data_IF_710469877870
#
_entry.id   IF_710469877870
#
_cell.length_a   1.000
_cell.length_b   1.000
_cell.length_c   1.000
_cell.angle_alpha   90.00
_cell.angle_beta   90.00
_cell.angle_gamma   90.00
#
_symmetry.space_group_name_H-M   'P 1'
#
loop_
_entity.id
_entity.type
_entity.pdbx_description
1 polymer ?
#
# COMPACT_ATOMS: atom_id res chain seq x y z
N UNK A 1 -3.46 19.98 -10.41
CA UNK A 1 -4.34 18.55 -10.18
C UNK A 1 -5.22 18.86 -8.97
N UNK A 2 -5.91 17.71 -8.29
CA UNK A 2 -6.00 17.71 -7.16
C UNK A 2 -5.35 16.63 -6.82
N UNK A 3 -5.17 16.76 -5.23
CA UNK A 3 -4.78 16.24 -4.36
C UNK A 3 -5.37 15.67 -2.71
N UNK A 4 -5.10 14.76 -2.45
CA UNK A 4 -5.91 14.26 -1.32
C UNK A 4 -5.35 13.66 -0.42
N UNK A 5 -5.36 13.25 0.91
CA UNK A 5 -4.71 13.08 1.83
C UNK A 5 -6.04 12.54 3.14
N UNK A 6 -5.64 11.68 3.58
CA UNK A 6 -6.30 10.77 4.69
C UNK A 6 -5.12 10.28 6.09
N UNK A 7 -5.56 11.74 7.07
CA UNK A 7 -5.01 11.45 8.14
C UNK A 7 -5.16 10.24 8.60
N UNK A 8 -4.42 9.90 10.09
CA UNK A 8 -4.22 8.53 11.17
C UNK A 8 -5.49 8.94 11.93
N UNK A 9 -6.26 9.80 12.21
CA UNK A 9 -7.70 9.73 12.49
C UNK A 9 -8.85 9.41 11.78
N UNK A 10 -8.95 9.40 10.17
CA UNK A 10 -9.56 9.71 9.29
C UNK A 10 -10.13 10.90 8.92
N UNK A 11 -9.93 11.74 8.75
CA UNK A 11 -10.05 12.77 8.23
C UNK A 11 -9.20 13.28 6.97
N UNK A 12 -10.38 13.65 5.96
CA UNK A 12 -9.66 14.06 4.60
C UNK A 12 -9.38 15.39 4.65
N UNK A 13 -8.25 15.44 4.49
CA UNK A 13 -7.30 16.66 3.39
C UNK A 13 -7.40 17.18 2.23
N UNK A 14 -8.12 18.04 1.47
CA UNK A 14 -7.71 17.99 0.26
C UNK A 14 -7.01 19.60 -0.20
N UNK A 15 -6.17 19.80 -1.20
CA UNK A 15 -5.18 21.12 -1.85
C UNK A 15 -5.43 20.64 -3.35
N UNK A 16 -4.82 21.68 -4.03
CA UNK A 16 -4.85 22.01 -5.26
C UNK A 16 -6.17 22.44 -6.34
N UNK A 17 -6.38 21.97 -7.39
CA UNK A 17 -7.73 22.49 -7.89
C UNK A 17 -8.76 21.10 -7.93
N UNK A 18 -9.63 21.86 -6.92
CA UNK A 18 -10.46 20.67 -6.18
C UNK A 18 -11.90 21.80 -6.86
N UNK A 19 -13.11 20.72 -6.10
CA UNK A 19 -14.33 21.63 -6.40
C UNK A 19 -14.68 22.27 -5.13
N UNK A 20 -15.87 23.20 -5.97
CA UNK A 20 -15.75 24.96 -4.80
C UNK A 20 -16.70 24.32 -3.95
N UNK A 21 -16.41 24.16 -2.35
CA UNK A 21 -17.37 24.19 -1.57
C UNK A 21 -18.14 25.64 -0.93
N UNK A 22 -17.74 26.91 -1.80
CA UNK A 22 -18.57 27.98 -1.48
C UNK A 22 -19.52 28.44 -2.57
N UNK A 23 -20.68 28.42 -1.85
CA UNK A 23 -21.27 29.08 -2.95
C UNK A 23 -21.40 30.66 -2.65
N UNK A 24 -19.99 30.60 -3.90
CA UNK A 24 -19.99 32.55 -4.03
C UNK A 24 -21.14 33.03 -5.07
N UNK A 25 -22.10 32.53 -5.69
CA UNK A 25 -22.99 33.29 -6.47
C UNK A 25 -24.11 32.41 -6.26
N UNK A 26 -25.47 32.76 -6.63
CA UNK A 26 -26.71 31.90 -6.86
C UNK A 26 -26.81 31.56 -7.81
N UNK A 27 -25.40 30.68 -8.59
CA UNK A 27 -25.27 30.01 -9.39
C UNK A 27 -25.13 28.97 -8.75
N UNK A 28 -25.64 27.75 -9.03
CA UNK A 28 -25.85 26.38 -8.43
C UNK A 28 -24.57 25.34 -9.11
N UNK A 29 -23.53 26.31 -10.20
CA UNK A 29 -22.64 25.68 -11.21
C UNK A 29 -21.82 24.82 -10.79
N UNK A 30 -21.17 23.61 -11.02
CA UNK A 30 -20.05 22.81 -10.83
C UNK A 30 -18.79 23.78 -11.55
N UNK A 31 -17.95 24.54 -10.37
CA UNK A 31 -16.35 25.35 -10.60
C UNK A 31 -15.32 24.35 -9.49
N UNK A 32 -14.51 24.65 -10.39
CA UNK A 32 -13.17 24.53 -9.51
C UNK A 32 -12.00 25.71 -9.04
N UNK A 33 -11.94 25.27 -7.85
CA UNK A 33 -11.44 26.38 -6.96
C UNK A 33 -9.85 25.95 -7.12
N UNK A 34 -8.54 26.69 -6.57
CA UNK A 34 -7.17 26.41 -6.04
C UNK A 34 -7.79 26.65 -5.15
N UNK A 35 -7.06 25.29 -4.02
CA UNK A 35 -6.50 25.65 -2.90
C UNK A 35 -4.91 25.68 -2.36
N UNK A 36 -4.75 26.29 -1.97
CA UNK A 36 -3.22 26.13 -2.16
C UNK A 36 -2.30 25.93 -0.48
N UNK A 37 -3.32 25.30 -0.27
CA UNK A 37 -2.71 24.52 1.38
C UNK A 37 -3.89 23.45 1.72
N UNK A 38 -3.06 22.14 2.41
CA UNK A 38 -4.54 21.19 2.39
C UNK A 38 -5.41 21.75 3.15
N UNK A 39 -6.90 21.59 3.29
CA UNK A 39 -7.66 22.12 3.90
C UNK A 39 -8.38 20.68 4.64
N UNK A 40 -9.51 20.68 6.06
CA UNK A 40 -9.82 19.33 6.35
C UNK A 40 -11.58 19.88 4.97
N UNK A 41 -11.87 18.51 4.86
CA UNK A 41 -13.46 18.74 4.34
C UNK A 41 -14.48 18.76 5.68
N UNK A 42 -14.71 19.39 6.11
CA UNK A 42 -15.97 19.55 7.05
C UNK A 42 -17.14 18.61 7.18
N UNK A 43 -17.64 18.54 5.30
CA UNK A 43 -18.40 17.52 5.35
C UNK A 43 -17.91 15.80 5.87
N UNK A 44 -17.37 15.80 5.92
CA UNK A 44 -16.57 14.69 6.42
C UNK A 44 -16.36 14.61 8.08
N UNK A 45 -16.85 15.37 8.87
CA UNK A 45 -16.13 15.95 10.16
C UNK A 45 -17.54 14.80 10.86
N UNK A 46 -16.87 13.47 12.05
CA UNK A 46 -17.28 13.12 12.20
C UNK A 46 -17.93 11.55 11.50
N UNK A 47 -17.44 11.68 10.26
CA UNK A 47 -16.82 10.17 9.50
C UNK A 47 -15.22 9.87 9.57
N UNK A 48 -15.19 8.92 9.14
CA UNK A 48 -13.98 7.95 9.15
C UNK A 48 -13.80 7.75 7.69
N UNK A 49 -12.82 8.44 7.01
CA UNK A 49 -12.74 7.80 5.30
C UNK A 49 -11.41 6.89 6.00
N UNK A 50 -10.94 5.95 5.01
CA UNK A 50 -9.90 4.98 4.96
C UNK A 50 -9.25 5.42 3.50
N UNK A 51 -9.79 5.31 2.24
CA UNK A 51 -9.89 5.62 1.25
C UNK A 51 -9.74 6.59 0.62
N UNK A 52 -9.20 7.23 -0.01
CA UNK A 52 -9.65 8.80 -1.34
C UNK A 52 -8.93 7.99 -2.53
N UNK A 53 -9.28 8.37 -4.09
CA UNK A 53 -9.26 8.72 -4.99
C UNK A 53 -9.20 9.46 -5.56
N UNK A 54 -8.50 9.97 -6.36
CA UNK A 54 -9.05 11.22 -7.39
C UNK A 54 -8.63 10.97 -8.90
N UNK A 55 -9.85 11.64 -9.55
CA UNK A 55 -9.53 11.16 -10.92
C UNK A 55 -8.89 12.99 -11.39
N UNK A 56 -9.47 12.93 -12.65
CA UNK A 56 -9.37 14.64 -13.29
C UNK A 56 -10.10 15.53 -12.30
N UNK A 57 -11.16 15.59 -12.06
CA UNK A 57 -12.16 16.80 -11.71
C UNK A 57 -12.96 15.91 -10.69
N UNK A 58 -13.04 14.71 -10.57
CA UNK A 58 -13.93 13.83 -9.30
C UNK A 58 -13.19 13.00 -8.35
N UNK A 59 -13.64 12.66 -7.10
CA UNK A 59 -13.59 12.14 -5.93
C UNK A 59 -13.94 11.10 -5.74
N UNK A 60 -14.01 9.70 -5.15
CA UNK A 60 -14.31 8.47 -4.55
C UNK A 60 -13.59 8.80 -2.68
N UNK A 61 -14.57 8.38 -2.17
CA UNK A 61 -14.10 8.24 -0.81
C UNK A 61 -14.76 6.83 0.00
N UNK A 62 -14.11 5.83 0.51
CA UNK A 62 -14.23 4.82 1.44
C UNK A 62 -14.75 5.26 2.63
N UNK A 63 -15.69 4.85 2.83
CA UNK A 63 -16.17 5.73 4.86
C UNK A 63 -16.61 4.70 5.57
N UNK A 64 -16.09 4.70 6.74
CA UNK A 64 -17.27 3.90 7.73
C UNK A 64 -18.57 4.15 7.89
N UNK A 65 -19.46 3.13 7.91
CA UNK A 65 -20.68 3.41 8.34
C UNK A 65 -20.45 3.01 9.88
N UNK A 66 -20.41 3.83 10.58
CA UNK A 66 -20.22 3.84 12.06
C UNK A 66 -21.55 3.03 12.34
N UNK A 67 -22.80 3.06 12.19
CA UNK A 67 -23.75 3.02 12.62
C UNK A 67 -24.25 0.95 12.23
N UNK A 68 -23.98 0.90 10.80
CA UNK A 68 -23.64 -0.72 10.05
C UNK A 68 -22.43 -1.29 10.23
N UNK A 69 -21.31 -0.63 10.41
CA UNK A 69 -20.37 -1.73 10.80
C UNK A 69 -19.18 -2.30 9.29
N UNK A 70 -20.02 -1.34 8.02
CA UNK A 70 -19.66 -1.96 7.02
C UNK A 70 -18.74 -0.20 6.33
N UNK A 71 -18.50 -0.43 5.25
CA UNK A 71 -18.17 0.84 4.64
C UNK A 71 -18.96 1.21 3.21
N UNK A 72 -19.22 2.47 2.97
CA UNK A 72 -19.96 3.31 2.06
C UNK A 72 -19.31 4.30 1.16
N UNK A 73 -19.38 4.32 0.02
CA UNK A 73 -18.82 4.67 -1.22
C UNK A 73 -19.52 6.55 -1.60
N UNK A 74 -18.45 7.17 -1.46
CA UNK A 74 -18.93 8.61 -1.42
C UNK A 74 -18.70 9.09 -2.92
N UNK A 75 -19.12 9.62 -3.29
CA UNK A 75 -18.47 10.47 -4.83
C UNK A 75 -18.98 12.02 -5.12
N UNK A 76 -17.96 12.36 -5.49
CA UNK A 76 -18.16 14.09 -5.49
C UNK A 76 -17.21 14.64 -6.97
N UNK A 77 -17.65 15.80 -7.13
CA UNK A 77 -17.10 16.47 -8.46
C UNK A 77 -17.88 16.36 -9.50
N UNK A 78 -16.84 16.49 -10.72
CA UNK A 78 -17.39 16.39 -12.35
C UNK A 78 -18.18 15.02 -12.43
N UNK A 79 -19.03 14.98 -13.25
CA UNK A 79 -20.25 14.05 -13.37
C UNK A 79 -20.40 14.00 -14.71
N UNK A 80 -20.15 14.70 -15.76
CA UNK A 80 -20.20 14.54 -17.26
C UNK A 80 -20.09 13.17 -18.33
N UNK A 81 -19.95 11.99 -17.29
CA UNK A 81 -19.92 10.78 -18.28
C UNK A 81 -20.61 9.98 -17.22
N UNK A 82 -21.45 10.06 -15.91
CA UNK A 82 -21.65 9.42 -14.84
C UNK A 82 -20.47 8.87 -13.78
N UNK A 83 -19.36 9.32 -13.76
CA UNK A 83 -18.17 9.30 -13.36
C UNK A 83 -18.34 8.92 -11.60
N UNK A 84 -19.43 9.86 -11.06
CA UNK A 84 -19.77 9.34 -9.84
C UNK A 84 -20.83 8.13 -9.44
N UNK A 85 -21.45 7.47 -10.39
CA UNK A 85 -22.05 6.38 -10.23
C UNK A 85 -23.39 6.45 -9.45
N UNK A 86 -23.73 8.00 -9.43
CA UNK A 86 -25.16 8.12 -8.51
C UNK A 86 -26.27 8.08 -9.16
N UNK A 87 -26.36 7.54 -10.73
CA UNK A 87 -27.28 7.42 -11.85
C UNK A 87 -28.15 8.38 -12.61
N UNK A 88 -26.88 9.69 -12.45
CA UNK A 88 -27.14 10.57 -13.18
C UNK A 88 -26.08 11.03 -13.51
N UNK A 89 -25.57 11.80 -14.84
CA UNK A 89 -24.81 13.32 -15.41
C UNK A 89 -24.12 13.98 -14.37
N UNK A 90 -24.87 14.67 -13.32
CA UNK A 90 -25.23 16.51 -12.97
C UNK A 90 -24.10 16.24 -11.67
N UNK A 91 -22.75 16.92 -12.41
CA UNK A 91 -21.91 16.90 -11.20
C UNK A 91 -22.42 17.93 -10.08
N UNK A 92 -21.54 16.93 -8.93
CA UNK A 92 -21.62 17.06 -7.23
C UNK A 92 -20.60 18.14 -6.61
N UNK A 93 -20.95 19.04 -6.26
CA UNK A 93 -19.95 20.16 -5.60
C UNK A 93 -19.74 19.07 -4.09
N UNK A 94 -20.76 18.47 -3.43
CA UNK A 94 -20.64 18.14 -2.09
C UNK A 94 -20.48 16.47 -2.61
N UNK A 95 -20.04 15.84 -1.69
CA UNK A 95 -20.25 14.32 -1.30
C UNK A 95 -21.33 13.97 -1.08
N UNK A 96 -21.71 12.71 -2.28
CA UNK A 96 -23.15 11.83 -2.41
C UNK A 96 -22.53 11.28 -2.06
N UNK A 97 -23.68 9.99 -1.73
CA UNK A 97 -23.95 8.28 -0.96
C UNK A 97 -23.80 7.99 -3.10
N UNK A 98 -23.04 7.23 -3.00
CA UNK A 98 -23.57 6.00 -4.46
C UNK A 98 -23.97 4.90 -3.74
N UNK A 99 -25.45 5.02 -3.67
CA UNK A 99 -26.91 4.00 -3.04
C UNK A 99 -26.35 2.81 -4.00
N UNK A 100 -26.16 2.60 -5.23
CA UNK A 100 -26.08 1.39 -6.01
C UNK A 100 -25.06 0.49 -5.36
N UNK A 101 -23.96 1.45 -4.79
CA UNK A 101 -22.71 0.25 -4.18
C UNK A 101 -23.42 -0.50 -2.67
N UNK A 102 -24.33 -0.55 -2.41
CA UNK A 102 -25.07 -0.51 -1.14
C UNK A 102 -24.63 -2.44 -0.33
N UNK A 103 -24.49 -2.63 0.69
CA UNK A 103 -24.01 -4.30 1.08
C UNK A 103 -25.20 -5.24 0.90
N UNK A 104 -26.45 -4.77 0.59
CA UNK A 104 -27.40 -5.74 -0.38
C UNK A 104 -27.12 -5.75 -1.54
N UNK A 105 -26.81 -5.06 -2.11
CA UNK A 105 -26.78 -5.27 -3.64
C UNK A 105 -25.36 -5.57 -4.21
N UNK A 106 -24.10 -5.30 -3.35
CA UNK A 106 -23.09 -5.53 -4.01
C UNK A 106 -22.19 -6.17 -2.71
N UNK A 107 -21.83 -5.86 -1.52
CA UNK A 107 -21.35 -6.61 -0.80
C UNK A 107 -20.15 -5.66 0.23
N UNK A 108 -19.16 -5.75 0.78
CA UNK A 108 -18.91 -4.89 1.39
C UNK A 108 -17.31 -4.28 0.62
N UNK A 109 -17.64 -2.72 0.49
CA UNK A 109 -16.17 -1.57 -0.15
C UNK A 109 -15.34 -2.24 0.19
N UNK A 110 -14.25 -2.57 -0.22
CA UNK A 110 -12.55 -2.53 -0.02
C UNK A 110 -11.84 -1.75 -0.57
N UNK A 111 -12.10 -1.31 -1.81
CA UNK A 111 -11.23 -0.71 -2.99
C UNK A 111 -11.75 0.55 -3.60
N UNK A 112 -11.44 1.78 -3.82
CA UNK A 112 -11.68 2.76 -4.61
C UNK A 112 -10.63 3.20 -5.33
N UNK A 113 -11.13 3.67 -6.75
CA UNK A 113 -9.81 3.87 -7.67
C UNK A 113 -10.81 5.09 -8.92
N UNK A 114 -10.02 6.11 -9.28
CA UNK A 114 -10.41 6.96 -9.88
C UNK A 114 -9.49 7.00 -11.40
N UNK A 115 -9.75 7.42 -12.73
CA UNK A 115 -9.12 7.39 -14.15
C UNK A 115 -9.74 8.64 -14.36
N UNK A 116 -9.32 9.27 -15.45
CA UNK A 116 -9.78 10.23 -15.79
C UNK A 116 -11.22 10.56 -15.55
N UNK A 117 -11.80 10.22 -16.46
CA UNK A 117 -13.24 10.28 -15.83
C UNK A 117 -14.12 8.87 -15.96
N UNK A 118 -13.55 7.65 -15.03
CA UNK A 118 -14.35 6.48 -14.97
C UNK A 118 -13.63 6.10 -13.36
N UNK A 119 -14.58 5.55 -13.11
CA UNK A 119 -13.87 5.11 -11.33
C UNK A 119 -14.42 3.48 -11.21
N UNK A 120 -13.85 3.22 -11.04
CA UNK A 120 -13.64 1.42 -10.54
C UNK A 120 -13.76 1.31 -8.79
N UNK A 121 -14.14 0.31 -8.73
CA UNK A 121 -14.45 0.08 -7.33
C UNK A 121 -14.48 -1.64 -7.00
N UNK A 122 -14.08 -1.93 -5.54
CA UNK A 122 -13.71 -3.13 -5.12
C UNK A 122 -14.84 -3.66 -3.88
N UNK A 123 -15.78 -4.71 -4.34
CA UNK A 123 -16.87 -4.85 -3.55
C UNK A 123 -16.51 -6.61 -3.12
N UNK A 124 -16.51 -6.86 -1.70
CA UNK A 124 -16.20 -8.06 -1.20
C UNK A 124 -17.83 -8.88 -1.16
N UNK A 125 -17.71 -9.94 -1.69
CA UNK A 125 -19.24 -10.28 -2.12
C UNK A 125 -19.87 -10.84 -0.53
N UNK A 126 -18.90 -11.61 0.28
CA UNK A 126 -20.19 -12.17 1.79
C UNK A 126 -19.68 -11.18 2.93
N UNK A 127 -20.67 -11.28 3.32
CA UNK A 127 -20.54 -11.39 5.22
C UNK A 127 -19.84 -12.18 5.81
N UNK A 128 -18.83 -12.46 6.14
CA UNK A 128 -18.41 -13.36 7.31
C UNK A 128 -18.04 -13.27 8.23
N UNK A 129 -18.70 -13.32 9.51
CA UNK A 129 -18.45 -13.61 10.98
C UNK A 129 -17.36 -14.99 10.65
N UNK A 130 -16.93 -15.29 10.11
CA UNK A 130 -15.65 -16.56 10.05
C UNK A 130 -15.10 -16.13 9.08
N UNK A 131 -13.08 -15.85 9.74
CA UNK A 131 -12.38 -15.45 8.46
C UNK A 131 -11.49 -16.09 7.68
N UNK A 132 -12.00 -17.32 7.57
CA UNK A 132 -11.34 -18.15 6.88
C UNK A 132 -12.00 -19.01 5.61
N UNK A 133 -13.07 -18.61 4.84
CA UNK A 133 -13.23 -18.61 3.57
C UNK A 133 -13.25 -17.66 2.56
N UNK A 134 -12.58 -18.47 1.21
CA UNK A 134 -12.32 -17.48 0.33
C UNK A 134 -13.47 -16.69 -0.46
N UNK A 135 -13.73 -15.75 0.29
CA UNK A 135 -14.97 -14.21 -0.16
C UNK A 135 -13.79 -13.80 -1.58
N UNK A 136 -15.03 -14.15 -1.97
CA UNK A 136 -14.39 -13.44 -3.48
C UNK A 136 -14.60 -12.15 -3.58
N UNK A 137 -13.95 -11.19 -4.37
CA UNK A 137 -14.36 -9.76 -4.93
C UNK A 137 -14.88 -9.44 -5.99
N UNK A 138 -15.89 -8.86 -6.38
CA UNK A 138 -15.85 -7.94 -7.56
C UNK A 138 -15.92 -6.86 -7.85
N UNK A 139 -15.25 -6.76 -9.27
CA UNK A 139 -14.40 -5.17 -9.63
C UNK A 139 -15.93 -4.40 -10.24
N UNK A 140 -16.52 -3.59 -9.87
CA UNK A 140 -17.68 -2.45 -10.56
C UNK A 140 -17.04 -1.31 -11.09
N UNK A 141 -17.67 -0.69 -12.09
CA UNK A 141 -16.93 0.03 -12.78
C UNK A 141 -18.13 0.74 -13.18
N UNK A 142 -18.03 1.91 -13.22
CA UNK A 142 -18.80 3.70 -14.01
C UNK A 142 -18.44 4.74 -14.43
N UNK A 143 -18.88 5.58 -15.25
CA UNK A 143 -18.17 6.97 -15.73
C UNK A 143 -18.55 6.57 -17.48
N UNK A 144 -17.13 7.54 -17.93
CA UNK A 144 -16.71 7.22 -19.36
C UNK A 144 -16.59 6.12 -19.95
N UNK A 145 -16.85 5.45 -20.40
CA UNK A 145 -16.48 3.94 -21.22
C UNK A 145 -16.17 3.69 -22.77
N UNK A 146 -15.71 4.76 -23.56
CA UNK A 146 -16.23 5.02 -24.81
C UNK A 146 -14.74 4.14 -25.32
N UNK A 147 -13.62 4.25 -24.26
CA UNK A 147 -12.15 3.56 -24.73
C UNK A 147 -12.18 2.51 -24.23
N UNK A 148 -13.40 1.80 -23.76
CA UNK A 148 -13.40 0.44 -23.00
C UNK A 148 -13.23 0.42 -21.83
N UNK A 149 -12.42 1.24 -20.93
CA UNK A 149 -12.20 1.63 -19.63
C UNK A 149 -12.94 1.27 -18.71
N UNK A 150 -13.78 1.09 -19.07
CA UNK A 150 -15.34 -0.11 -18.01
C UNK A 150 -14.64 -1.68 -17.94
N UNK A 151 -14.81 -1.78 -18.94
CA UNK A 151 -14.95 -3.68 -19.22
C UNK A 151 -15.68 -4.25 -19.52
N UNK A 152 -17.34 -3.48 -19.90
CA UNK A 152 -18.05 -4.56 -20.04
C UNK A 152 -18.36 -4.78 -21.37
N UNK A 153 -17.89 -5.08 -22.29
CA UNK A 153 -17.72 -5.63 -23.77
C UNK A 153 -18.39 -4.57 -23.98
N UNK A 154 -18.34 -3.17 -24.19
CA UNK A 154 -18.66 -2.24 -25.08
C UNK A 154 -18.18 -0.98 -24.39
N UNK A 155 -18.37 0.47 -25.43
CA UNK A 155 -17.55 1.58 -25.08
C UNK A 155 -18.97 2.43 -24.30
N UNK A 156 -19.93 1.93 -23.73
CA UNK A 156 -20.94 2.81 -23.55
C UNK A 156 -20.71 3.24 -21.95
N UNK A 157 -20.81 4.82 -21.83
CA UNK A 157 -20.83 5.62 -20.39
C UNK A 157 -21.44 4.85 -19.21
N UNK A 158 -21.60 4.68 -18.27
CA UNK A 158 -22.38 4.28 -17.55
C UNK A 158 -22.84 5.34 -16.00
N UNK A 159 -23.87 5.87 -15.57
CA UNK A 159 -24.12 6.64 -14.73
C UNK A 159 -24.46 5.69 -13.52
N UNK A 160 -24.18 4.47 -13.68
CA UNK A 160 -24.77 3.42 -12.83
C UNK A 160 -23.67 2.52 -12.33
N UNK A 161 -23.02 2.13 -11.08
CA UNK A 161 -21.90 0.91 -11.43
C UNK A 161 -22.76 -0.49 -11.67
N UNK A 162 -21.59 -0.78 -12.97
CA UNK A 162 -21.80 -2.11 -13.44
C UNK A 162 -20.95 -2.95 -12.90
N UNK A 163 -21.40 -4.55 -12.85
CA UNK A 163 -20.14 -5.31 -12.72
C UNK A 163 -19.63 -5.98 -13.82
N UNK A 164 -18.02 -5.79 -13.84
CA UNK A 164 -16.66 -6.30 -14.89
C UNK A 164 -17.23 -8.15 -14.52
N UNK A 165 -18.09 -8.29 -15.97
CA UNK A 165 -17.95 -9.55 -16.17
C UNK A 165 -16.79 -10.41 -16.42
N UNK A 166 -15.83 -10.01 -17.32
CA UNK A 166 -14.43 -10.79 -17.89
C UNK A 166 -13.77 -11.05 -17.33
N UNK A 167 -13.71 -10.51 -15.28
CA UNK A 167 -13.22 -11.12 -14.60
C UNK A 167 -13.11 -12.75 -13.95
N UNK A 168 -12.23 -13.53 -13.61
CA UNK A 168 -12.28 -14.87 -12.91
C UNK A 168 -13.34 -14.63 -11.88
N UNK A 169 -14.32 -16.00 -12.35
CA UNK A 169 -15.40 -15.67 -10.38
C UNK A 169 -15.42 -16.66 -9.22
N UNK A 170 -13.54 -16.88 -8.94
CA UNK A 170 -13.00 -18.37 -8.64
C UNK A 170 -11.69 -17.29 -8.02
N UNK A 171 -11.53 -16.25 -8.58
CA UNK A 171 -10.28 -15.74 -7.77
C UNK A 171 -10.61 -14.51 -6.97
N UNK A 172 -10.22 -14.14 -6.14
CA UNK A 172 -10.23 -12.99 -4.98
C UNK A 172 -9.12 -11.87 -5.79
N UNK A 173 -9.55 -10.66 -6.07
CA UNK A 173 -9.48 -9.16 -6.47
C UNK A 173 -8.99 -8.53 -5.04
N UNK A 174 -7.40 -8.41 -5.33
CA UNK A 174 -6.96 -7.76 -4.10
C UNK A 174 -6.80 -6.19 -3.98
N UNK A 175 -6.32 -5.74 -5.18
CA UNK A 175 -5.92 -4.59 -6.04
C UNK A 175 -6.89 -3.77 -7.28
N UNK A 176 -7.17 -2.66 -7.36
CA UNK A 176 -7.65 -1.78 -8.08
C UNK A 176 -6.94 -0.97 -8.65
N UNK A 177 -6.63 -0.24 -9.93
CA UNK A 177 -6.12 1.12 -10.42
C UNK A 177 -6.26 1.63 -11.54
N UNK A 178 -6.57 2.67 -11.57
CA UNK A 178 -6.86 3.33 -13.44
C UNK A 178 -5.84 3.77 -13.67
N UNK A 179 -6.01 3.93 -14.65
CA UNK A 179 -5.10 5.57 -15.78
C UNK A 179 -6.09 6.13 -16.02
N UNK A 180 -5.78 7.30 -16.55
CA UNK A 180 -6.50 7.60 -17.81
C UNK A 180 -7.45 7.24 -18.15
N UNK A 181 -7.13 6.16 -18.69
CA UNK A 181 -8.12 5.57 -19.82
C UNK A 181 -7.82 4.39 -19.93
N UNK A 182 -7.54 3.66 -18.70
CA UNK A 182 -7.13 2.40 -18.22
C UNK A 182 -7.49 1.62 -16.79
N UNK A 183 -7.96 0.20 -16.82
CA UNK A 183 -8.35 -0.18 -15.45
C UNK A 183 -7.40 -1.15 -15.20
N UNK A 184 -6.68 -1.57 -14.27
CA UNK A 184 -5.78 -2.78 -14.02
C UNK A 184 -6.32 -3.21 -12.68
N UNK A 185 -6.32 -4.50 -12.63
CA UNK A 185 -6.79 -5.31 -11.52
C UNK A 185 -5.59 -6.20 -11.03
N UNK A 186 -5.15 -6.84 -9.73
CA UNK A 186 -4.49 -8.04 -9.37
C UNK A 186 -5.41 -8.79 -8.45
N UNK A 187 -5.55 -9.95 -8.70
CA UNK A 187 -5.46 -11.25 -7.52
C UNK A 187 -4.83 -12.02 -6.92
N UNK A 188 -5.18 -12.14 -5.47
CA UNK A 188 -4.69 -12.66 -4.12
C UNK A 188 -3.58 -13.38 -4.97
N UNK A 189 -3.73 -14.41 -6.08
CA UNK A 189 -2.88 -15.73 -6.67
C UNK A 189 -1.73 -14.51 -7.56
N UNK A 190 -1.93 -13.34 -7.49
CA UNK A 190 -1.07 -12.60 -8.31
C UNK A 190 -0.96 -12.42 -9.52
N UNK A 191 -2.19 -12.69 -10.16
CA UNK A 191 -2.79 -12.95 -11.89
C UNK A 191 -2.97 -11.70 -11.88
N UNK A 192 -2.66 -10.93 -13.20
CA UNK A 192 -3.30 -9.12 -13.02
C UNK A 192 -3.97 -9.05 -14.48
N UNK A 193 -4.84 -8.54 -14.47
CA UNK A 193 -5.62 -8.05 -15.43
C UNK A 193 -6.27 -6.30 -15.94
N UNK A 194 -5.88 -6.43 -17.33
CA UNK A 194 -6.36 -5.04 -17.96
C UNK A 194 -6.63 -4.52 -18.96
N UNK A 195 -7.61 -3.91 -19.36
CA UNK A 195 -8.25 -3.24 -20.24
C UNK A 195 -8.78 -1.58 -20.54
N UNK A 196 -9.29 -1.05 -21.85
CA UNK A 196 -9.54 -0.11 -22.04
C UNK A 196 -8.36 0.69 -23.11
N UNK A 197 -7.77 1.77 -23.21
CA UNK A 197 -7.95 2.41 -24.41
C UNK A 197 -6.19 1.63 -25.23
N UNK A 198 -6.43 0.82 -25.89
CA UNK A 198 -5.06 0.54 -26.85
C UNK A 198 -3.83 1.27 -26.89
N UNK A 199 -3.64 2.44 -27.60
CA UNK A 199 -2.97 3.56 -27.53
C UNK A 199 -2.62 4.40 -26.39
N UNK A 200 -3.35 3.78 -25.19
CA UNK A 200 -3.31 4.68 -24.00
C UNK A 200 -3.03 3.56 -22.72
N UNK A 201 -3.26 2.38 -23.17
CA UNK A 201 -3.11 1.13 -22.12
C UNK A 201 -2.02 1.04 -21.37
N UNK A 202 -0.75 1.83 -21.65
CA UNK A 202 0.26 1.14 -21.45
C UNK A 202 0.54 -0.18 -22.66
N UNK A 203 0.54 -0.36 -23.42
CA UNK A 203 0.60 -1.85 -24.26
C UNK A 203 0.73 -2.83 -23.14
N UNK A 204 -0.30 -3.72 -23.34
CA UNK A 204 -0.05 -5.01 -22.78
C UNK A 204 0.24 -6.29 -23.69
N UNK A 205 0.46 -7.00 -22.84
CA UNK A 205 1.68 -8.63 -23.67
C UNK A 205 0.57 -9.43 -24.24
N UNK A 206 0.98 -9.76 -25.21
CA UNK A 206 -0.32 -10.70 -26.03
C UNK A 206 -1.11 -10.71 -26.93
N UNK A 207 -1.06 -8.87 -27.25
CA UNK A 207 -2.35 -8.69 -28.30
C UNK A 207 -1.37 -7.66 -29.53
N UNK A 208 -0.10 -8.30 -29.50
CA UNK A 208 0.16 -7.49 -31.31
C UNK A 208 1.05 -6.35 -31.08
N UNK A 209 0.98 -5.89 -32.30
CA UNK A 209 1.79 -4.43 -32.40
C UNK A 209 0.63 -3.78 -32.86
N UNK A 210 0.10 -2.56 -32.29
CA UNK A 210 -0.79 -1.69 -32.54
C UNK A 210 -1.17 -1.56 -34.25
N UNK A 211 -2.51 -1.60 -34.44
CA UNK A 211 -2.53 -1.45 -35.93
C UNK A 211 -2.53 -2.96 -36.85
N UNK A 212 -2.86 -4.29 -36.29
CA UNK A 212 -2.81 -5.21 -36.72
C UNK A 212 -4.48 -5.45 -36.74
N UNK A 213 -5.34 -4.75 -36.67
CA UNK A 213 -7.03 -5.35 -36.77
C UNK A 213 -7.13 -4.95 -35.15
N UNK A 214 -6.17 -3.68 -34.60
CA UNK A 214 -6.62 -3.04 -32.82
C UNK A 214 -7.60 -2.18 -32.90
N UNK A 215 -8.30 -2.38 -31.59
CA UNK A 215 -9.23 -1.38 -31.03
C UNK A 215 -9.39 -1.64 -29.61
N UNK A 216 -10.18 -0.71 -28.57
CA UNK A 216 -10.27 -0.43 -27.05
C UNK A 216 -10.30 -1.80 -27.19
N UNK A 217 -9.65 -2.04 -25.80
CA UNK A 217 -10.27 -3.23 -25.17
C UNK A 217 -11.52 -3.17 -24.14
N UNK A 218 -12.42 -4.02 -24.64
CA UNK A 218 -13.86 -3.63 -23.81
C UNK A 218 -14.00 -4.77 -22.90
N UNK A 219 -13.16 -5.56 -22.24
CA UNK A 219 -13.26 -6.44 -21.52
C UNK A 219 -11.76 -6.87 -20.91
N UNK A 220 -11.57 -7.49 -19.57
CA UNK A 220 -10.90 -7.61 -18.91
C UNK A 220 -9.42 -8.49 -19.63
N UNK A 221 -8.56 -8.26 -19.92
CA UNK A 221 -7.45 -9.08 -20.43
C UNK A 221 -6.60 -9.49 -19.63
N UNK A 222 -6.18 -10.68 -19.02
CA UNK A 222 -5.01 -10.96 -18.41
C UNK A 222 -3.26 -10.85 -19.18
N UNK A 223 -2.65 -10.57 -18.01
CA UNK A 223 -1.96 -10.09 -18.78
C UNK A 223 -0.82 -11.13 -18.64
N UNK A 224 0.45 -11.30 -19.56
CA UNK A 224 1.27 -12.37 -20.09
C UNK A 224 3.11 -12.10 -19.49
N UNK A 225 3.34 -12.16 -18.73
CA UNK A 225 4.62 -11.78 -18.75
C UNK A 225 5.93 -12.73 -18.77
N UNK A 226 7.16 -12.86 -18.61
CA UNK A 226 8.09 -14.16 -17.74
C UNK A 226 7.69 -14.88 -17.26
N UNK A 227 8.28 -15.90 -16.81
CA UNK A 227 8.33 -16.29 -15.92
C UNK A 227 8.38 -16.19 -14.25
N UNK A 228 9.57 -15.53 -14.56
CA UNK A 228 9.58 -14.21 -13.13
C UNK A 228 8.72 -13.78 -12.81
N UNK A 229 7.89 -12.54 -13.93
CA UNK A 229 6.54 -11.95 -13.37
C UNK A 229 5.49 -12.72 -12.97
N UNK A 230 5.56 -13.74 -13.74
CA UNK A 230 4.58 -15.04 -13.53
C UNK A 230 4.55 -15.55 -12.06
N UNK A 231 5.62 -15.53 -11.66
CA UNK A 231 5.93 -16.66 -10.31
C UNK A 231 6.01 -15.49 -9.37
N UNK A 232 6.04 -14.30 -9.45
CA UNK A 232 6.33 -13.28 -8.39
C UNK A 232 5.03 -13.33 -7.81
N UNK A 233 4.82 -13.02 -6.55
CA UNK A 233 3.49 -12.62 -5.52
C UNK A 233 3.62 -11.55 -4.75
N UNK A 234 2.84 -11.24 -3.96
CA UNK A 234 2.79 -9.75 -3.32
C UNK A 234 2.00 -8.73 -3.97
N UNK A 235 1.39 -8.47 -5.08
CA UNK A 235 1.33 -8.12 -6.49
C UNK A 235 0.80 -6.56 -5.50
N UNK A 236 1.17 -5.25 -6.39
CA UNK A 236 0.10 -4.03 -5.76
C UNK A 236 1.20 -3.13 -6.90
N UNK A 237 -0.46 -2.91 -7.80
CA UNK A 237 -0.67 -2.07 -8.88
C UNK A 237 -1.18 -0.52 -8.68
N UNK A 238 0.06 0.17 -9.82
CA UNK A 238 -0.55 1.53 -9.77
C UNK A 238 -0.01 2.09 -11.28
N UNK A 239 -1.56 2.47 -11.62
CA UNK A 239 -2.18 2.92 -13.64
C UNK A 239 -1.37 4.82 -13.27
N UNK A 240 -0.62 4.72 -14.49
CA UNK A 240 -0.77 6.44 -14.62
C UNK A 240 -1.11 6.78 -15.73
N UNK A 241 -0.75 7.65 -16.44
CA UNK A 241 -1.41 8.40 -17.99
C UNK A 241 -1.67 7.44 -18.61
N UNK A 242 -0.46 6.78 -18.95
CA UNK A 242 -0.63 5.76 -20.44
C UNK A 242 0.43 4.55 -20.08
N UNK A 243 0.89 4.66 -18.48
CA UNK A 243 1.92 2.95 -18.39
C UNK A 243 1.34 2.67 -16.62
N UNK A 244 2.23 1.69 -16.78
CA UNK A 244 1.78 0.84 -15.30
C UNK A 244 2.74 0.12 -14.56
N UNK A 245 3.01 0.49 -13.29
CA UNK A 245 4.02 -0.35 -13.00
C UNK A 245 3.18 -0.88 -11.43
N UNK A 246 3.82 -2.30 -11.60
CA UNK A 246 3.85 -3.39 -10.13
C UNK A 246 4.96 -3.41 -9.67
N UNK A 247 4.56 -3.58 -8.31
CA UNK A 247 5.33 -3.72 -7.42
C UNK A 247 5.41 -5.49 -6.69
N UNK A 248 5.93 -6.18 -6.63
CA UNK A 248 6.55 -7.36 -6.48
C UNK A 248 6.91 -8.22 -5.91
N UNK A 249 7.04 -9.47 -4.91
CA UNK A 249 7.94 -9.82 -4.61
C UNK A 249 8.77 -11.20 -5.33
N UNK A 250 10.12 -11.40 -5.29
CA UNK A 250 10.24 -12.91 -6.35
C UNK A 250 11.66 -13.07 -5.76
N UNK A 251 11.42 -14.26 -5.34
CA UNK A 251 12.74 -14.86 -4.45
C UNK A 251 13.38 -14.22 -3.23
N UNK A 252 12.21 -13.44 -2.25
CA UNK A 252 12.57 -12.83 -1.54
C UNK A 252 12.97 -11.25 -1.20
N UNK A 253 12.89 -11.00 -2.92
CA UNK A 253 13.47 -9.58 -3.40
C UNK A 253 12.11 -9.16 -3.64
N UNK A 254 12.29 -7.46 -3.76
CA UNK A 254 11.10 -6.48 -3.74
C UNK A 254 11.80 -6.21 -5.54
N UNK A 255 10.45 -6.77 -6.50
CA UNK A 255 10.98 -6.47 -7.53
C UNK A 255 10.09 -5.51 -8.11
N UNK A 256 10.30 -4.49 -9.23
CA UNK A 256 9.10 -3.49 -10.00
C UNK A 256 9.21 -3.78 -11.50
N UNK A 257 8.04 -3.78 -11.54
CA UNK A 257 7.43 -4.52 -13.25
C UNK A 257 6.98 -2.80 -13.53
N UNK A 258 7.29 -2.42 -15.10
CA UNK A 258 6.94 -1.14 -15.97
C UNK A 258 6.24 -2.00 -17.15
N UNK A 259 5.33 -1.14 -17.66
CA UNK A 259 5.17 -1.34 -19.15
C UNK A 259 4.13 -0.13 -19.89
N UNK A 260 4.18 0.08 -20.70
CA UNK A 260 3.25 0.95 -21.70
C UNK A 260 4.75 2.31 -22.54
N UNK A 261 3.57 3.47 -21.78
CA UNK A 261 4.81 4.75 -22.79
C UNK A 261 5.58 5.02 -21.50
N UNK A 262 7.15 4.26 -22.58
CA UNK A 262 8.26 4.87 -21.68
C UNK A 262 9.16 6.04 -22.62
N UNK A 263 8.56 7.17 -23.06
CA UNK A 263 9.22 7.96 -23.83
C UNK A 263 9.26 8.73 -22.16
N UNK A 264 10.48 9.71 -22.28
CA UNK A 264 11.35 10.49 -21.09
C UNK A 264 11.69 9.20 -19.92
N UNK A 265 11.90 7.98 -20.18
CA UNK A 265 12.13 7.16 -19.14
C UNK A 265 11.91 7.05 -18.17
N UNK A 266 10.40 6.81 -18.34
CA UNK A 266 8.62 6.90 -17.66
C UNK A 266 8.60 5.39 -16.63
N UNK A 267 9.28 4.33 -17.83
CA UNK A 267 9.06 2.84 -17.04
C UNK A 267 10.37 2.55 -15.92
N UNK A 268 11.75 3.83 -16.47
CA UNK A 268 12.55 3.21 -15.52
C UNK A 268 13.45 2.00 -15.78
N UNK A 269 13.42 1.79 -17.14
CA UNK A 269 13.77 0.04 -17.62
C UNK A 269 15.30 0.64 -18.15
N UNK A 270 16.15 2.04 -18.10
CA UNK A 270 17.41 2.55 -18.75
C UNK A 270 16.88 2.73 -20.09
N UNK A 271 15.89 2.86 -20.62
CA UNK A 271 15.75 2.80 -22.05
C UNK A 271 14.40 3.96 -22.17
N UNK A 272 14.30 4.55 -23.00
CA UNK A 272 12.78 5.59 -23.65
C UNK A 272 11.98 5.01 -24.49
N UNK A 273 11.89 3.92 -24.88
CA UNK A 273 10.91 3.35 -25.73
C UNK A 273 10.08 2.63 -24.82
N UNK A 274 8.47 2.71 -25.91
CA UNK A 274 7.47 1.91 -25.08
C UNK A 274 7.52 0.52 -24.67
N UNK A 275 7.32 -0.14 -23.66
CA UNK A 275 6.76 -1.49 -23.67
C UNK A 275 5.76 -2.34 -23.65
N UNK A 276 5.71 -2.75 -24.70
CA UNK A 276 4.18 -3.83 -25.19
C UNK A 276 4.45 -4.86 -23.64
N UNK A 277 5.16 -5.15 -22.90
CA UNK A 277 4.98 -6.25 -21.64
C UNK A 277 5.93 -5.74 -20.70
N UNK A 278 5.36 -6.39 -19.43
CA UNK A 278 6.17 -6.19 -18.29
C UNK A 278 6.96 -6.40 -18.76
N UNK A 279 8.23 -4.86 -18.23
CA UNK A 279 9.60 -5.22 -17.76
C UNK A 279 9.85 -4.50 -16.47
N UNK A 280 11.09 -5.41 -16.06
CA UNK A 280 11.64 -5.07 -15.06
C UNK A 280 12.47 -3.75 -15.04
N UNK A 281 12.02 -2.55 -13.79
CA UNK A 281 13.10 -1.32 -13.40
C UNK A 281 13.94 -1.52 -12.97
N UNK A 282 14.87 -0.74 -13.26
CA UNK A 282 16.00 -0.57 -13.01
C UNK A 282 16.02 -0.02 -11.19
N UNK A 283 15.92 -0.71 -10.60
CA UNK A 283 15.58 -0.55 -9.16
C UNK A 283 16.15 -2.13 -8.06
N UNK A 284 16.90 -1.72 -6.97
CA UNK A 284 17.46 -0.53 -6.90
C UNK A 284 18.55 0.00 -8.10
N UNK A 285 19.38 1.29 -8.38
CA UNK A 285 20.20 1.28 -8.90
C UNK A 285 21.32 0.03 -9.17
N UNK A 286 22.21 0.29 -10.38
CA UNK A 286 22.96 -0.72 -10.28
C UNK A 286 24.45 -0.34 -9.09
N UNK A 287 24.27 1.05 -9.19
CA UNK A 287 25.33 1.44 -8.34
C UNK A 287 25.10 1.78 -6.62
N UNK A 288 23.33 1.22 -6.21
CA UNK A 288 23.36 1.54 -5.10
C UNK A 288 24.20 1.30 -3.97
N UNK A 289 25.12 -0.07 -4.06
CA UNK A 289 25.89 -0.75 -3.03
C UNK A 289 27.15 0.43 -2.88
N UNK A 290 27.31 1.17 -4.00
CA UNK A 290 28.25 2.54 -3.70
C UNK A 290 28.32 3.98 -3.46
N UNK A 291 26.95 4.04 -2.59
CA UNK A 291 26.43 5.30 -2.26
C UNK A 291 26.53 5.11 -0.75
N UNK A 292 27.87 4.86 -0.24
CA UNK A 292 28.11 5.22 1.31
C UNK A 292 28.14 6.27 0.81
N UNK A 293 27.42 6.70 2.31
CA UNK A 293 27.41 8.32 2.77
C UNK A 293 28.71 9.02 2.94
N UNK A 294 29.07 10.10 2.33
CA UNK A 294 30.07 10.73 2.75
C UNK A 294 30.24 10.83 4.48
N UNK A 295 31.30 10.62 4.83
CA UNK A 295 31.09 11.73 6.44
C UNK A 295 31.61 10.48 7.52
N UNK A 296 32.65 10.94 7.52
CA UNK A 296 33.47 10.08 8.64
C UNK A 296 35.17 9.80 8.05
N UNK A 297 35.79 10.81 8.05
CA UNK A 297 37.42 10.52 8.00
C UNK A 297 37.93 10.60 9.36
N UNK A 298 38.42 8.85 9.44
CA UNK A 298 39.51 8.93 10.26
C UNK A 298 40.83 8.32 9.75
N UNK A 299 42.11 9.35 9.74
CA UNK A 299 43.21 8.25 9.28
C UNK A 299 44.01 7.52 10.20
N UNK A 300 44.30 6.77 9.19
CA UNK A 300 45.97 6.37 10.26
C UNK A 300 46.02 5.03 8.61
N UNK A 301 47.47 5.26 8.42
CA UNK A 301 48.90 4.74 7.89
C UNK A 301 48.91 3.71 7.55
N UNK A 302 49.44 3.42 6.37
CA UNK A 302 49.72 1.89 5.79
C UNK A 302 50.68 1.35 6.31
N UNK A 303 50.09 -0.32 5.96
CA UNK A 303 52.04 -0.80 5.11
C UNK A 303 51.11 -2.03 4.73
N UNK A 304 52.07 -2.46 2.78
CA UNK A 304 51.92 -3.15 2.45
C UNK A 304 51.18 -4.57 2.32
N UNK A 305 50.93 -5.27 1.19
CA UNK A 305 51.34 -6.92 1.02
C UNK A 305 50.59 -7.92 1.57
N UNK A 306 49.70 -8.33 0.72
CA UNK A 306 49.34 -10.09 0.49
C UNK A 306 50.31 -10.87 -0.41
N UNK A 307 50.15 -11.84 -0.71
CA UNK A 307 49.10 -13.65 0.32
C UNK A 307 50.71 -14.35 0.63
N UNK A 308 50.74 -15.39 1.09
CA UNK A 308 50.73 -16.87 1.04
C UNK A 308 50.20 -17.88 2.24
N UNK A 309 49.71 -18.61 1.56
CA UNK A 309 49.30 -20.05 2.48
C UNK A 309 50.20 -20.59 3.32
N UNK A 310 49.55 -21.51 4.27
CA UNK A 310 49.78 -22.46 4.61
C UNK A 310 49.59 -23.40 5.55
N UNK A 311 48.49 -24.30 5.77
CA UNK A 311 48.63 -25.65 7.03
C UNK A 311 49.34 -25.57 7.82
N UNK A 312 48.66 -26.58 8.99
CA UNK A 312 49.04 -27.55 10.00
C UNK A 312 49.47 -27.03 11.26
N UNK A 313 48.17 -27.28 12.22
CA UNK A 313 48.28 -28.87 13.01
C UNK A 313 48.61 -28.95 14.72
N UNK A 314 47.80 -28.43 15.66
CA UNK A 314 47.91 -29.26 17.20
C UNK A 314 49.10 -28.75 17.88
N UNK A 315 48.74 -28.63 18.69
CA UNK A 315 48.64 -29.44 20.14
C UNK A 315 48.28 -28.94 21.81
N UNK A 316 47.64 -29.28 21.90
CA UNK A 316 46.94 -29.66 23.82
C UNK A 316 47.98 -28.77 24.67
N UNK A 317 47.69 -28.81 25.77
CA UNK A 317 47.88 -28.26 27.21
C UNK A 317 46.90 -28.58 28.36
N UNK A 318 46.36 -28.93 28.60
CA UNK A 318 45.46 -29.09 29.97
C UNK A 318 46.25 -28.65 30.90
N UNK A 319 45.29 -27.70 31.68
CA UNK A 319 45.38 -27.34 32.94
C UNK A 319 43.53 -27.16 33.79
N UNK A 320 43.20 -28.52 34.63
CA UNK A 320 41.83 -27.87 34.96
C UNK A 320 42.21 -27.80 36.69
N UNK A 321 41.88 -26.43 37.28
CA UNK A 321 41.10 -26.75 37.69
C UNK A 321 40.16 -25.53 38.52
N UNK A 322 39.27 -25.53 38.97
CA UNK A 322 38.50 -24.30 39.98
C UNK A 322 38.02 -22.55 39.54
N UNK A 323 36.98 -23.23 38.59
CA UNK A 323 35.73 -21.90 38.05
C UNK A 323 34.78 -22.11 37.53
N UNK A 324 33.99 -23.34 37.80
CA UNK A 324 32.80 -24.40 37.67
C UNK A 324 31.67 -23.53 37.88
N UNK A 325 31.98 -22.37 38.41
CA UNK A 325 30.47 -21.70 37.84
C UNK A 325 30.57 -20.03 37.66
N UNK A 326 31.44 -19.71 36.95
CA UNK A 326 31.63 -18.65 36.03
C UNK A 326 32.03 -17.72 34.79
N UNK A 327 32.08 -18.95 33.68
CA UNK A 327 31.94 -18.37 32.46
C UNK A 327 30.51 -18.70 31.61
N UNK A 328 30.04 -20.00 31.63
CA UNK A 328 28.74 -19.94 31.22
C UNK A 328 27.77 -19.06 31.68
N UNK A 329 27.75 -18.60 32.96
CA UNK A 329 27.13 -17.54 33.72
C UNK A 329 27.62 -16.16 33.25
N UNK A 330 28.32 -15.77 33.15
CA UNK A 330 29.11 -14.66 32.46
C UNK A 330 29.16 -14.38 31.12
N UNK A 331 29.08 -15.72 30.81
CA UNK A 331 28.86 -15.56 28.58
C UNK A 331 27.16 -15.25 28.82
N UNK A 332 26.02 -15.72 29.53
CA UNK A 332 24.82 -16.01 29.55
C UNK A 332 24.20 -14.34 29.99
N UNK A 333 25.03 -14.01 31.45
CA UNK A 333 24.86 -12.72 31.44
C UNK A 333 25.13 -11.57 30.62
N UNK A 334 26.44 -11.28 29.48
CA UNK A 334 26.83 -10.91 28.71
C UNK A 334 26.12 -10.97 27.50
N UNK A 335 25.62 -11.82 27.01
CA UNK A 335 24.17 -12.37 26.13
C UNK A 335 23.20 -11.21 26.57
N UNK A 336 22.48 -11.55 27.89
CA UNK A 336 21.73 -10.82 28.10
C UNK A 336 21.86 -9.21 28.25
N UNK A 337 22.93 -8.90 28.80
CA UNK A 337 23.30 -7.40 28.77
C UNK A 337 23.81 -6.95 27.24
N UNK A 338 24.09 -7.66 26.11
CA UNK A 338 24.18 -7.30 24.67
C UNK A 338 22.26 -7.30 24.37
N UNK A 339 21.72 -8.21 25.03
CA UNK A 339 19.75 -7.98 24.62
C UNK A 339 19.05 -7.18 24.87
N UNK A 340 19.75 -6.87 26.10
CA UNK A 340 19.01 -5.31 27.21
C UNK A 340 20.01 -4.29 25.81
N UNK A 341 20.99 -4.08 26.02
CA UNK A 341 21.29 -2.69 25.51
C UNK A 341 20.72 -2.29 24.01
N UNK A 342 20.53 -3.67 22.89
CA UNK A 342 19.77 -3.94 22.16
C UNK A 342 18.28 -3.23 22.11
N UNK A 343 17.80 -3.98 22.88
CA UNK A 343 15.86 -3.45 23.08
C UNK A 343 16.24 -1.88 23.74
N UNK A 344 16.99 -1.70 24.66
CA UNK A 344 17.33 -0.34 25.40
C UNK A 344 17.38 0.91 23.84
N UNK A 345 18.44 0.30 23.02
CA UNK A 345 18.66 1.29 21.89
C UNK A 345 17.20 1.42 21.06
N UNK A 346 16.85 0.39 20.57
CA UNK A 346 15.74 0.40 20.15
C UNK A 346 14.20 1.03 20.83
N UNK A 347 14.08 0.88 22.54
CA UNK A 347 12.84 2.02 22.84
C UNK A 347 13.71 3.58 23.10
N UNK A 348 15.11 3.67 23.05
CA UNK A 348 15.60 5.02 22.31
C UNK A 348 14.86 5.49 21.34
N UNK A 349 15.63 5.11 20.48
CA UNK A 349 15.18 5.46 18.95
C UNK A 349 13.51 5.80 18.81
N UNK A 350 12.70 4.83 19.32
CA UNK A 350 11.31 4.69 19.17
C UNK A 350 11.03 5.86 20.44
N UNK A 351 11.61 6.35 21.36
CA UNK A 351 11.45 7.27 22.07
C UNK A 351 11.74 8.88 21.47
N UNK A 352 12.78 8.67 20.88
CA UNK A 352 13.50 10.08 19.93
C UNK A 352 12.20 10.55 18.85
N UNK A 353 11.78 9.13 18.20
CA UNK A 353 10.86 9.47 17.12
C UNK A 353 9.39 9.64 17.46
N UNK A 354 9.07 9.64 18.60
CA UNK A 354 7.78 9.87 19.29
C UNK A 354 7.91 10.89 19.83
N UNK A 355 8.68 11.50 20.77
CA UNK A 355 9.48 13.47 20.98
C UNK A 355 9.31 14.15 19.26
N UNK A 356 9.69 13.42 18.52
CA UNK A 356 9.78 14.49 17.31
C UNK A 356 8.72 14.61 16.68
N UNK A 357 7.76 13.71 16.53
CA UNK A 357 6.45 13.54 16.35
C UNK A 357 5.52 14.59 16.82
N UNK A 358 5.62 14.98 18.23
CA UNK A 358 4.63 15.82 18.97
C UNK A 358 4.84 16.61 19.23
N UNK A 359 6.89 16.84 19.24
CA UNK A 359 7.18 18.62 19.44
C UNK A 359 8.37 18.95 18.47
N UNK A 360 8.15 18.57 17.29
CA UNK A 360 9.03 18.77 16.50
C UNK A 360 10.79 17.88 16.76
N UNK A 361 11.72 18.16 15.52
CA UNK A 361 12.93 17.98 16.24
C UNK A 361 13.83 18.83 17.05
N UNK A 362 14.41 18.18 17.87
CA UNK A 362 15.07 19.02 19.13
C UNK A 362 16.19 19.43 18.13
N UNK A 363 16.51 21.01 18.92
CA UNK A 363 17.16 21.76 18.36
C UNK A 363 18.84 21.77 18.43
N UNK A 364 19.34 20.17 19.15
CA UNK A 364 20.97 19.90 18.66
C UNK A 364 20.34 18.88 17.92
N UNK A 365 21.64 18.83 17.02
CA UNK A 365 21.95 17.67 16.11
C UNK A 365 22.65 16.64 16.32
N UNK A 366 23.25 16.66 17.38
CA UNK A 366 23.92 15.08 18.09
C UNK A 366 22.83 14.86 19.11
N UNK A 367 22.84 13.18 18.00
CA UNK A 367 22.04 12.08 18.80
C UNK A 367 22.71 11.54 20.03
N UNK A 368 23.46 12.45 20.64
CA UNK A 368 24.72 11.73 21.77
C UNK A 368 24.51 11.79 23.36
N UNK A 369 23.36 12.41 23.42
CA UNK A 369 22.81 12.44 25.09
C UNK A 369 21.37 12.55 25.08
N UNK A 370 21.02 10.97 25.28
CA UNK A 370 19.59 11.00 25.57
C UNK A 370 19.06 11.67 27.24
N UNK A 371 19.97 11.95 27.88
CA UNK A 371 19.42 13.04 29.18
C UNK A 371 18.67 14.08 28.67
N UNK A 372 19.04 14.55 27.81
CA UNK A 372 18.53 15.93 27.22
C UNK A 372 17.37 16.05 26.58
N UNK A 373 16.64 15.16 25.85
CA UNK A 373 15.82 14.12 25.36
C UNK A 373 14.70 14.34 26.60
N UNK A 374 14.56 13.60 27.68
CA UNK A 374 13.89 13.10 28.66
C UNK A 374 13.77 14.85 29.51
N UNK A 375 15.14 15.66 29.43
CA UNK A 375 14.78 16.51 30.67
C UNK A 375 13.98 17.90 29.62
N UNK A 376 13.83 17.87 28.32
CA UNK A 376 12.72 18.51 27.58
C UNK A 376 11.85 18.12 27.29
N UNK A 377 11.26 16.83 27.82
CA UNK A 377 10.26 16.53 27.63
C UNK A 377 9.35 16.32 29.13
N UNK A 378 10.45 16.51 30.37
CA UNK A 378 9.46 17.02 31.68
C UNK A 378 9.64 18.59 31.50
N UNK A 379 10.18 19.05 30.79
CA UNK A 379 10.66 20.70 30.92
C UNK A 379 8.85 21.23 30.27
N UNK A 380 9.04 20.65 29.03
CA UNK A 380 7.78 20.71 28.37
C UNK A 380 6.41 20.25 28.51
N UNK A 381 6.17 19.50 29.09
CA UNK A 381 5.12 18.52 30.01
C UNK A 381 4.81 19.47 31.30
N UNK A 382 5.87 19.99 31.61
CA UNK A 382 5.51 20.86 32.86
C UNK A 382 5.45 22.54 32.23
N UNK A 383 5.83 22.69 31.27
CA UNK A 383 5.29 24.18 30.87
C UNK A 383 3.95 24.16 29.56
N UNK A 384 3.17 22.72 29.18
CA UNK A 384 2.19 22.17 28.35
C UNK A 384 0.78 22.97 29.64
N UNK A 385 0.17 23.62 28.71
CA UNK A 385 -1.83 23.83 29.13
C UNK A 385 -2.45 22.40 29.54
N UNK A 386 -3.55 22.73 30.18
CA UNK A 386 -4.06 20.96 30.50
C UNK A 386 -4.55 20.67 29.25
N UNK A 387 -5.21 21.76 28.28
CA UNK A 387 -5.77 21.62 27.05
C UNK A 387 -4.97 20.42 25.96
N UNK A 388 -3.69 20.80 26.47
CA UNK A 388 -2.54 20.17 25.58
C UNK A 388 -2.35 18.53 25.99
N UNK A 389 -1.69 19.06 27.24
CA UNK A 389 -2.03 17.62 28.23
C UNK A 389 -3.01 16.40 28.09
N UNK A 390 -4.50 16.88 27.65
CA UNK A 390 -5.44 16.17 27.31
C UNK A 390 -5.38 15.32 25.74
N UNK A 391 -4.75 16.28 25.00
CA UNK A 391 -4.93 15.98 23.97
C UNK A 391 -3.23 14.83 23.55
N UNK A 392 -2.34 14.80 24.74
CA UNK A 392 -1.44 14.08 24.89
C UNK A 392 -1.86 12.52 25.32
N UNK A 393 -2.68 13.02 26.50
CA UNK A 393 -2.89 11.25 27.21
C UNK A 393 -4.11 10.44 25.76
N UNK A 394 -4.82 11.53 25.16
CA UNK A 394 -5.20 10.81 24.21
C UNK A 394 -4.39 10.02 23.20
N UNK A 395 -3.16 10.55 22.53
CA UNK A 395 -2.30 10.13 21.78
C UNK A 395 -1.86 8.83 22.27
N UNK A 396 -1.69 9.14 23.46
CA UNK A 396 -1.19 7.61 23.91
C UNK A 396 -1.48 6.87 23.80
N UNK A 397 -3.21 6.76 24.46
CA UNK A 397 -3.75 6.05 24.78
C UNK A 397 -4.48 5.23 23.42
N UNK A 398 -4.46 5.96 22.24
CA UNK A 398 -4.13 5.57 20.88
C UNK A 398 -3.38 4.51 20.34
N UNK A 399 -2.21 5.12 20.40
CA UNK A 399 -0.79 4.72 20.07
C UNK A 399 -0.48 3.06 21.05
N UNK A 400 -0.89 3.49 22.51
CA UNK A 400 -0.73 1.77 22.95
C UNK A 400 -2.33 0.82 22.47
N UNK A 401 -3.10 1.24 22.04
CA UNK A 401 -3.87 0.56 21.42
C UNK A 401 -3.67 0.12 20.21
N UNK A 402 -3.37 0.44 19.22
CA UNK A 402 -2.69 0.29 18.03
C UNK A 402 -1.19 -0.61 18.14
N UNK A 403 -0.73 -0.70 19.38
CA UNK A 403 0.45 -0.99 19.63
C UNK A 403 -0.48 -2.75 20.25
N UNK A 404 -0.85 -2.99 20.89
CA UNK A 404 -1.85 -3.79 21.24
C UNK A 404 -2.34 -4.65 20.17
N UNK A 405 -3.40 -3.94 19.27
CA UNK A 405 -3.73 -4.65 17.99
C UNK A 405 -2.47 -5.20 17.14
N UNK A 406 -1.43 -4.38 16.88
CA UNK A 406 -0.27 -5.11 16.19
C UNK A 406 -0.07 -6.24 16.88
N UNK A 407 0.34 -6.22 18.08
CA UNK A 407 0.59 -7.12 18.65
C UNK A 407 -0.21 -8.76 18.88
N UNK A 408 -1.31 -8.42 19.28
CA UNK A 408 -2.67 -9.22 18.93
C UNK A 408 -2.31 -10.03 17.90
N UNK A 409 -2.19 -9.17 16.43
CA UNK A 409 -2.27 -9.78 15.12
C UNK A 409 -1.10 -10.75 14.78
N UNK A 410 0.27 -10.61 15.80
CA UNK A 410 1.59 -11.16 15.50
C UNK A 410 0.91 -12.39 15.75
N UNK A 411 0.36 -12.64 17.30
CA UNK A 411 0.34 -13.44 18.03
C UNK A 411 -0.80 -14.75 17.22
N UNK A 412 -1.44 -13.95 16.46
CA UNK A 412 -2.83 -15.44 15.76
C UNK A 412 -2.05 -15.23 14.42
N UNK A 413 -1.35 -14.78 14.16
CA UNK A 413 -0.40 -15.09 13.11
C UNK A 413 0.38 -16.24 13.45
N UNK A 414 0.87 -16.42 14.53
CA UNK A 414 1.89 -17.05 15.41
C UNK A 414 0.84 -18.35 15.56
N UNK A 415 -0.44 -18.24 15.69
CA UNK A 415 -1.15 -19.41 16.06
C UNK A 415 -1.80 -19.87 14.92
N UNK A 416 -1.82 -19.45 14.01
CA UNK A 416 -2.85 -20.07 12.16
C UNK A 416 -1.23 -20.73 11.94
N UNK A 417 0.34 -20.25 12.15
CA UNK A 417 1.12 -20.94 11.49
C UNK A 417 1.52 -22.10 12.21
N UNK A 418 1.60 -21.97 13.40
CA UNK A 418 1.60 -23.38 14.51
C UNK A 418 0.43 -24.09 14.11
N UNK A 419 -0.75 -24.03 14.22
CA UNK A 419 -2.04 -24.67 13.60
C UNK A 419 -2.10 -25.50 12.17
N UNK A 420 -1.56 -24.58 11.30
CA UNK A 420 -0.81 -25.14 9.92
C UNK A 420 0.08 -26.11 9.35
N UNK A 421 0.94 -25.69 10.85
CA UNK A 421 1.93 -27.19 10.84
C UNK A 421 1.78 -28.41 11.43
N UNK A 422 1.16 -28.10 12.43
CA UNK A 422 0.13 -29.78 13.31
C UNK A 422 -0.82 -30.55 12.60
N UNK A 423 -1.76 -29.56 11.30
CA UNK A 423 -2.17 -30.15 10.54
C UNK A 423 -1.07 -30.67 9.22
N UNK A 424 -0.35 -30.39 8.93
CA UNK A 424 0.41 -30.75 7.87
C UNK A 424 1.66 -32.03 8.78
N UNK A 425 1.65 -32.13 9.92
CA UNK A 425 2.73 -33.50 10.07
C UNK A 425 1.34 -34.41 10.95
N UNK A 426 0.18 -34.01 10.91
CA UNK A 426 -1.22 -35.19 10.93
C UNK A 426 -1.32 -35.74 9.87
N UNK A 427 -1.59 -35.11 8.87
CA UNK A 427 -1.42 -35.40 7.62
C UNK A 427 -0.63 -36.36 6.99
N UNK A 428 0.96 -36.28 7.09
CA UNK A 428 2.03 -37.19 7.11
C UNK A 428 1.93 -38.40 7.72
N UNK A 429 1.58 -38.69 9.11
CA UNK A 429 1.32 -39.36 9.94
C UNK A 429 -0.21 -40.58 9.53
N UNK A 430 -1.38 -39.68 8.46
CA UNK A 430 -2.13 -40.52 8.47
C UNK A 430 -1.85 -41.73 6.60
N UNK A 431 -0.68 -41.07 6.39
CA UNK A 431 -0.35 -41.12 4.55
C UNK A 431 0.45 -42.70 4.55
N UNK A 432 1.22 -43.09 6.22
CA UNK A 432 2.43 -44.09 6.09
C UNK A 432 1.35 -44.80 6.82
N UNK A 433 0.29 -45.25 7.07
CA UNK A 433 -0.36 -46.12 7.88
C UNK A 433 -1.46 -46.83 6.64
N UNK A 434 -1.05 -46.68 5.07
CA UNK A 434 -2.11 -47.38 4.39
C UNK A 434 -1.13 -48.35 3.55
N UNK A 435 -0.18 -48.74 4.05
CA UNK A 435 0.99 -49.84 3.17
C UNK A 435 0.95 -51.59 3.92
N UNK A 436 0.28 -51.11 4.87
CA UNK A 436 0.10 -52.74 5.51
C UNK A 436 -1.60 -53.32 6.07
N UNK A 437 -2.37 -53.54 5.27
CA UNK A 437 -2.81 -54.56 5.44
C UNK A 437 -3.91 -54.99 3.86
#
# INVERSE_FOLDING_TARGET
>A
MMSCAVDQDGLLWMWGYCPSFENKTNETSFSLTVLQAPQPMTCFQGFHVKKVACGNEHVLALVDDHLAGNHVCYAWGNNRYGQLGIGNCEAQVKPQLVAALNQETAGHLIGVSCGAYHSAVLMNSEMVQIPALSAVSKCWTFGMGENGQLGHGDSASSGTPKLVQGLPKDERIVEVSCGLFHTGVVSEGGAVWIWGMEKGLGLCPGLGPPGVGGGDYLLPVKVIGSDEFTASHGKILACGAGHTVLASVYNNESVLWAWGRGQNGLLGTGKSLDSVAPCKVCWPPCNYANLSIPGGGVGNDGHNSMPSDCSSETRSLQENSDRGFSEEMLAMAQKEICTLTAELSLMKRYYASLHAAVYGPSASNDASSTWEVLNDWDRRVAESSYEELVCLDDFYRQARGRIKDAMLQRKVKMYCEKFMHSIREEGFAMNENKDVL
#
